data_IF_442424007224
#
_entry.id   IF_442424007224
#
_cell.length_a   1.000
_cell.length_b   1.000
_cell.length_c   1.000
_cell.angle_alpha   90.00
_cell.angle_beta   90.00
_cell.angle_gamma   90.00
#
_symmetry.space_group_name_H-M   'P 1'
#
loop_
_entity.id
_entity.type
_entity.pdbx_description
1 polymer ?
#
# COMPACT_ATOMS: atom_id res chain seq x y z
N UNK A 1 -13.32 -64.41 6.89
CA UNK A 1 -12.49 -63.48 6.91
C UNK A 1 -11.56 -62.67 6.24
N UNK A 2 -11.22 -63.17 4.83
CA UNK A 2 -10.85 -62.38 3.93
C UNK A 2 -11.59 -61.16 3.46
N UNK A 3 -12.88 -61.67 3.27
CA UNK A 3 -14.04 -60.80 2.30
C UNK A 3 -14.24 -59.74 3.36
N UNK A 4 -14.08 -59.89 4.65
CA UNK A 4 -13.94 -58.39 5.60
C UNK A 4 -12.46 -57.53 5.93
N UNK A 5 -11.76 -58.32 5.12
CA UNK A 5 -10.56 -57.41 5.68
C UNK A 5 -11.03 -56.46 4.36
N UNK A 6 -11.26 -56.93 2.76
CA UNK A 6 -11.32 -56.12 1.88
C UNK A 6 -12.37 -54.72 2.07
N UNK A 7 -13.62 -55.09 3.08
CA UNK A 7 -14.61 -53.74 3.70
C UNK A 7 -13.41 -52.97 4.44
N UNK A 8 -12.84 -53.29 5.38
CA UNK A 8 -12.15 -52.75 5.89
C UNK A 8 -11.36 -51.59 5.36
N UNK A 9 -10.48 -52.23 4.48
CA UNK A 9 -9.36 -51.63 3.77
C UNK A 9 -9.96 -50.31 2.79
N UNK A 10 -11.15 -51.00 2.10
CA UNK A 10 -11.86 -49.82 1.26
C UNK A 10 -12.67 -48.58 1.86
N UNK A 11 -12.94 -48.75 3.28
CA UNK A 11 -13.30 -47.63 4.02
C UNK A 11 -12.46 -47.10 4.53
N UNK A 12 -11.41 -47.38 5.22
CA UNK A 12 -9.89 -46.67 5.43
C UNK A 12 -9.79 -45.84 4.33
N UNK A 13 -9.43 -46.00 3.15
CA UNK A 13 -9.12 -45.62 1.68
C UNK A 13 -10.57 -44.47 1.01
N UNK A 14 -11.61 -44.73 1.65
CA UNK A 14 -12.84 -43.36 1.27
C UNK A 14 -12.52 -42.32 2.47
N UNK A 15 -12.31 -42.90 3.80
CA UNK A 15 -12.25 -41.85 4.82
C UNK A 15 -10.83 -40.79 4.54
N UNK A 16 -9.68 -41.31 4.35
CA UNK A 16 -8.43 -41.01 3.59
C UNK A 16 -8.94 -40.07 2.80
N UNK A 17 -9.51 -40.13 1.52
CA UNK A 17 -9.82 -39.63 0.56
C UNK A 17 -10.90 -38.03 1.11
N UNK A 18 -12.07 -38.42 1.63
CA UNK A 18 -12.71 -36.82 2.37
C UNK A 18 -11.11 -36.46 3.33
N UNK A 19 -10.93 -36.99 3.97
CA UNK A 19 -10.14 -36.26 4.95
C UNK A 19 -9.08 -34.99 4.30
N UNK A 20 -8.92 -35.76 3.24
CA UNK A 20 -7.95 -35.01 2.48
C UNK A 20 -8.53 -34.27 1.53
N UNK A 21 -9.88 -34.48 1.15
CA UNK A 21 -10.82 -33.18 0.46
C UNK A 21 -10.95 -32.02 1.52
N UNK A 22 -11.16 -32.44 2.85
CA UNK A 22 -11.65 -31.42 4.08
C UNK A 22 -10.86 -30.48 4.36
N UNK A 23 -9.56 -31.49 3.88
CA UNK A 23 -7.82 -30.62 4.54
C UNK A 23 -7.45 -29.74 3.22
N UNK A 24 -8.05 -30.39 2.06
CA UNK A 24 -7.54 -29.88 0.56
C UNK A 24 -8.14 -27.96 0.97
N UNK A 25 -7.18 -27.11 1.14
CA UNK A 25 -7.48 -25.61 1.37
C UNK A 25 -9.10 -25.12 1.48
N UNK A 26 -8.56 -23.99 2.56
CA UNK A 26 -9.92 -23.02 2.96
C UNK A 26 -9.13 -22.39 1.49
N UNK A 27 -9.98 -21.75 0.60
CA UNK A 27 -9.64 -20.97 -0.13
C UNK A 27 -9.12 -19.13 0.33
N UNK A 28 -7.78 -19.13 0.41
CA UNK A 28 -7.60 -17.92 0.62
C UNK A 28 -8.69 -16.64 -0.19
N UNK A 29 -8.82 -15.83 0.51
CA UNK A 29 -9.96 -15.21 0.21
C UNK A 29 -8.62 -14.04 -0.41
N UNK A 30 -9.27 -13.74 -1.68
CA UNK A 30 -8.44 -13.00 -2.64
C UNK A 30 -8.93 -11.50 -2.77
N UNK A 31 -8.12 -10.40 -2.62
CA UNK A 31 -8.35 -9.18 -2.84
C UNK A 31 -8.05 -8.28 -3.62
N UNK A 32 -8.56 -7.61 -4.57
CA UNK A 32 -8.23 -7.04 -5.39
C UNK A 32 -8.93 -5.40 -5.46
N UNK A 33 -7.63 -4.55 -4.93
CA UNK A 33 -8.01 -3.03 -4.53
C UNK A 33 -6.97 -2.21 -5.71
N UNK A 34 -7.71 -1.23 -6.51
CA UNK A 34 -7.12 -0.70 -7.38
C UNK A 34 -7.69 0.95 -7.01
N UNK A 35 -7.21 1.70 -6.31
CA UNK A 35 -7.77 2.72 -5.59
C UNK A 35 -6.87 4.10 -6.14
N UNK A 36 -7.50 5.21 -6.97
CA UNK A 36 -6.68 6.17 -7.18
C UNK A 36 -6.99 7.75 -6.07
N UNK A 37 -6.34 7.85 -5.35
CA UNK A 37 -6.70 9.30 -4.44
C UNK A 37 -5.97 10.17 -4.93
N UNK A 38 -6.62 11.49 -4.00
CA UNK A 38 -6.52 12.53 -4.08
C UNK A 38 -6.39 13.45 -3.21
N UNK A 39 -5.68 14.59 -2.64
CA UNK A 39 -5.65 15.09 -1.33
C UNK A 39 -4.79 16.34 -1.73
N UNK A 40 -5.26 17.74 -0.77
CA UNK A 40 -4.70 18.99 -0.48
C UNK A 40 -4.34 19.38 1.05
N UNK A 41 -3.69 19.95 1.43
CA UNK A 41 -3.14 20.78 2.35
C UNK A 41 -2.79 22.30 2.04
N UNK A 42 -2.27 22.74 2.87
CA UNK A 42 -2.77 24.88 2.36
C UNK A 42 -1.43 24.93 1.51
N UNK A 43 -0.34 24.23 1.28
CA UNK A 43 0.27 24.52 0.22
C UNK A 43 0.72 23.47 -0.98
N UNK A 44 0.22 22.15 -0.46
CA UNK A 44 0.61 20.70 -1.32
C UNK A 44 -0.43 20.02 -1.80
N UNK A 45 -0.66 19.86 -2.91
CA UNK A 45 -1.79 19.11 -3.78
C UNK A 45 -1.46 17.70 -4.70
N UNK A 46 -1.79 16.72 -4.09
CA UNK A 46 -1.41 15.37 -4.71
C UNK A 46 -2.82 15.16 -5.22
N UNK A 47 -2.19 14.48 -6.82
CA UNK A 47 -2.91 13.86 -7.45
C UNK A 47 -2.64 12.73 -7.85
N UNK A 48 -3.58 11.60 -8.08
CA UNK A 48 -3.37 10.34 -9.39
C UNK A 48 -2.39 9.53 -8.67
N UNK A 49 -2.52 9.37 -6.96
CA UNK A 49 -2.02 8.61 -6.12
C UNK A 49 -2.53 7.17 -6.11
N UNK A 50 -1.77 6.44 -6.37
CA UNK A 50 -2.35 5.28 -6.27
C UNK A 50 -1.94 4.14 -5.22
N UNK A 51 -3.39 3.48 -4.84
CA UNK A 51 -2.65 2.15 -4.18
C UNK A 51 -3.48 0.73 -4.57
N UNK A 52 -2.41 0.00 -5.09
CA UNK A 52 -3.26 -1.45 -6.02
C UNK A 52 -2.57 -2.76 -5.40
N UNK A 53 -3.57 -2.80 -4.79
CA UNK A 53 -3.59 -4.67 -3.69
C UNK A 53 -4.10 -5.83 -4.95
N UNK A 54 -3.02 -6.30 -5.08
CA UNK A 54 -3.26 -7.93 -5.67
C UNK A 54 -2.60 -9.28 -4.82
N UNK A 55 -2.58 -10.43 -5.47
CA UNK A 55 -2.64 -11.46 -4.24
C UNK A 55 -1.45 -11.79 -4.05
N UNK A 56 -0.69 -10.97 -4.99
CA UNK A 56 1.03 -11.72 -5.35
C UNK A 56 2.25 -9.80 -4.94
N UNK A 57 1.08 -8.89 -5.41
CA UNK A 57 2.43 -7.73 -5.16
C UNK A 57 1.08 -6.70 -4.28
N UNK A 58 1.87 -5.79 -3.75
CA UNK A 58 0.91 -4.65 -3.13
C UNK A 58 1.95 -3.53 -3.77
N UNK A 59 1.40 -2.42 -4.47
CA UNK A 59 1.83 -1.00 -4.78
C UNK A 59 1.58 -0.27 -4.20
N UNK A 60 2.10 0.90 -3.90
CA UNK A 60 1.78 2.20 -3.98
C UNK A 60 2.62 3.71 -3.67
N UNK A 61 1.74 4.37 -4.23
CA UNK A 61 2.81 5.66 -5.00
C UNK A 61 2.08 6.00 -6.20
N UNK A 62 2.80 6.10 -7.47
CA UNK A 62 1.92 6.79 -8.44
C UNK A 62 1.93 8.30 -7.69
N UNK A 63 1.28 8.91 -9.34
CA UNK A 63 1.12 10.27 -9.17
C UNK A 63 1.74 11.82 -8.82
N UNK A 64 1.25 13.12 -8.48
CA UNK A 64 1.98 14.17 -8.98
C UNK A 64 1.28 15.01 -7.89
N UNK A 65 2.84 15.20 -7.16
CA UNK A 65 2.91 17.03 -6.39
C UNK A 65 2.92 17.50 -6.79
N UNK A 66 2.42 19.03 -6.27
CA UNK A 66 2.25 19.94 -6.83
C UNK A 66 2.27 21.23 -5.55
N UNK A 67 3.47 21.81 -5.93
CA UNK A 67 3.44 23.09 -5.05
C UNK A 67 2.41 24.39 -5.13
N UNK A 68 1.79 24.45 -4.29
CA UNK A 68 0.51 25.55 -4.29
C UNK A 68 0.82 26.67 -3.84
N UNK A 69 2.51 27.27 -3.02
CA UNK A 69 2.87 27.91 -2.94
C UNK A 69 3.63 28.80 -4.29
N UNK A 70 4.46 29.83 -3.74
CA UNK A 70 5.50 30.14 -4.33
C UNK A 70 6.90 29.28 -4.59
N UNK A 71 6.57 28.98 -6.11
CA UNK A 71 8.08 27.52 -6.39
C UNK A 71 9.14 28.27 -6.16
N UNK A 72 9.26 29.65 -5.64
CA UNK A 72 10.83 29.80 -5.39
C UNK A 72 11.81 28.88 -4.12
N UNK A 73 10.48 28.50 -2.82
CA UNK A 73 11.24 28.82 -2.08
C UNK A 73 11.76 27.39 -1.44
N UNK A 74 11.61 26.21 -2.19
CA UNK A 74 11.56 24.82 -1.58
C UNK A 74 13.08 24.41 -2.01
N UNK A 75 13.87 24.16 -0.68
CA UNK A 75 15.27 23.63 -1.08
C UNK A 75 15.21 22.18 -0.70
N UNK A 76 14.44 21.81 0.04
CA UNK A 76 14.47 19.80 0.49
C UNK A 76 12.59 19.93 1.15
N UNK A 77 12.70 18.53 0.43
CA UNK A 77 11.26 17.90 1.18
C UNK A 77 11.00 16.39 1.27
N UNK A 78 10.68 16.16 1.91
CA UNK A 78 10.67 14.97 2.49
C UNK A 78 9.00 14.28 2.89
N UNK A 79 8.90 13.17 2.04
CA UNK A 79 7.69 12.51 2.17
C UNK A 79 7.38 11.41 3.16
N UNK A 80 6.32 11.59 3.89
CA UNK A 80 5.96 9.74 4.48
C UNK A 80 4.71 9.86 4.32
N UNK A 81 4.23 8.61 3.77
CA UNK A 81 3.21 7.72 3.62
C UNK A 81 2.70 6.66 4.37
N UNK A 82 1.68 6.97 4.82
CA UNK A 82 1.16 6.24 6.19
C UNK A 82 -0.50 5.70 5.13
N UNK A 83 -0.52 4.67 5.99
CA UNK A 83 -2.06 3.76 5.75
C UNK A 83 -2.55 3.31 7.11
N UNK A 84 -3.16 4.09 7.97
CA UNK A 84 -4.03 4.16 9.26
C UNK A 84 -2.64 4.63 9.81
N UNK A 85 -2.36 3.57 10.77
CA UNK A 85 -0.89 4.11 11.41
C UNK A 85 0.02 3.35 10.79
N UNK A 86 0.16 2.43 10.02
CA UNK A 86 1.46 2.02 9.72
C UNK A 86 2.28 2.83 8.57
N UNK A 87 3.26 3.32 8.79
CA UNK A 87 4.13 3.89 7.88
C UNK A 87 4.46 3.00 7.27
N UNK A 88 4.18 3.24 5.60
CA UNK A 88 4.02 2.09 4.37
C UNK A 88 6.05 2.66 3.75
N UNK A 89 5.80 3.98 3.15
CA UNK A 89 7.27 4.26 2.65
C UNK A 89 7.85 5.84 3.12
N UNK A 90 8.80 6.25 3.09
CA UNK A 90 9.68 7.46 3.33
C UNK A 90 10.61 7.24 2.07
N UNK A 91 10.47 8.80 1.16
CA UNK A 91 11.36 9.37 0.46
C UNK A 91 11.68 10.72 0.86
N UNK A 92 13.02 11.19 -0.13
CA UNK A 92 13.57 12.49 -0.18
C UNK A 92 13.69 13.32 -1.06
N UNK A 93 13.88 14.01 -1.48
CA UNK A 93 13.29 15.07 -2.54
C UNK A 93 14.56 16.02 -2.42
N UNK A 94 15.46 16.11 -3.22
CA UNK A 94 16.71 17.23 -3.26
C UNK A 94 17.11 17.78 -4.44
N UNK A 95 17.17 19.14 -4.70
CA UNK A 95 17.83 19.75 -5.59
C UNK A 95 16.85 20.61 -6.30
N UNK A 96 17.46 21.92 -7.32
CA UNK A 96 16.59 22.88 -7.76
C UNK A 96 15.52 22.54 -8.92
N UNK A 97 15.09 20.86 -9.27
CA UNK A 97 14.28 20.71 -10.00
C UNK A 97 12.52 20.58 -9.26
N UNK A 98 12.76 20.41 -8.09
CA UNK A 98 12.15 20.25 -7.02
C UNK A 98 10.99 21.24 -7.52
N UNK A 99 11.21 22.48 -7.61
CA UNK A 99 10.34 24.04 -8.19
C UNK A 99 9.58 23.33 -9.19
N UNK A 100 9.90 22.42 -10.57
CA UNK A 100 9.40 22.09 -11.76
C UNK A 100 7.91 20.93 -10.97
N UNK A 101 6.74 22.23 -10.65
CA UNK A 101 6.13 21.65 -10.52
C UNK A 101 4.71 21.11 -11.74
N UNK A 102 4.63 19.46 -12.08
CA UNK A 102 4.01 18.48 -11.39
C UNK A 102 5.74 18.02 -10.34
N UNK A 103 5.51 17.69 -9.33
CA UNK A 103 7.15 16.31 -8.87
C UNK A 103 6.47 15.09 -9.06
N UNK A 104 6.75 14.40 -9.83
CA UNK A 104 6.57 12.81 -10.27
C UNK A 104 6.71 11.91 -8.88
N UNK A 105 5.92 11.60 -8.10
CA UNK A 105 5.84 10.48 -7.42
C UNK A 105 5.97 8.84 -7.75
N UNK A 106 7.60 8.63 -6.97
CA UNK A 106 7.68 7.24 -7.30
C UNK A 106 6.74 6.35 -7.14
N UNK A 107 6.96 5.14 -7.32
CA UNK A 107 6.11 3.64 -6.78
C UNK A 107 7.43 2.72 -5.84
N UNK A 108 6.63 2.09 -5.11
CA UNK A 108 7.16 1.25 -4.09
C UNK A 108 6.24 -0.32 -4.49
N UNK A 109 6.83 -1.52 -4.69
CA UNK A 109 5.91 -2.45 -4.88
C UNK A 109 6.64 -3.54 -3.82
N UNK A 110 5.73 -3.73 -3.57
CA UNK A 110 6.56 -5.13 -1.97
C UNK A 110 5.42 -5.90 -2.70
N UNK A 111 6.17 -7.69 -2.16
CA UNK A 111 5.42 -8.64 -2.22
C UNK A 111 4.44 -8.58 -1.16
N UNK A 112 2.94 -9.40 -1.02
CA UNK A 112 2.07 -8.92 -0.08
C UNK A 112 2.21 -10.03 1.24
N UNK A 113 2.93 -10.77 0.91
CA UNK A 113 3.43 -11.50 2.46
C UNK A 113 4.57 -10.74 3.34
N UNK A 114 4.85 -9.85 2.82
CA UNK A 114 5.49 -9.04 3.72
C UNK A 114 4.64 -7.90 4.80
N UNK A 115 3.52 -8.29 4.39
CA UNK A 115 2.86 -7.42 5.35
C UNK A 115 1.77 -8.59 6.25
N UNK A 116 2.62 -8.68 7.57
CA UNK A 116 2.21 -9.35 8.50
C UNK A 116 0.58 -9.31 8.83
N UNK A 117 0.19 -8.03 8.44
CA UNK A 117 -1.34 -7.79 8.09
C UNK A 117 -1.90 -7.39 7.11
N UNK A 118 -2.83 -8.25 6.66
CA UNK A 118 -3.75 -7.79 5.27
C UNK A 118 -4.55 -6.59 6.01
N UNK A 119 -3.96 -5.58 4.64
CA UNK A 119 -4.49 -4.16 4.48
C UNK A 119 -5.87 -4.68 4.34
N UNK A 120 -6.93 -3.14 5.33
CA UNK A 120 -8.02 -3.43 4.77
C UNK A 120 -8.81 -2.24 4.05
N UNK A 121 -9.65 -1.70 3.43
CA UNK A 121 -10.20 -0.67 3.26
C UNK A 121 -10.78 0.41 4.30
N UNK A 122 -10.55 0.35 5.33
CA UNK A 122 -10.64 1.16 6.19
C UNK A 122 -9.24 1.75 6.63
N UNK A 123 -8.37 1.24 6.28
CA UNK A 123 -6.96 1.60 6.59
C UNK A 123 -6.54 2.52 4.82
N UNK A 124 -6.96 2.03 3.48
CA UNK A 124 -7.27 2.78 2.60
C UNK A 124 -7.50 4.45 3.05
N UNK A 125 -8.69 3.94 3.25
CA UNK A 125 -9.89 5.11 3.73
C UNK A 125 -8.92 6.11 4.14
N UNK A 126 -8.18 5.83 5.88
CA UNK A 126 -7.15 6.28 6.60
C UNK A 126 -6.42 7.02 6.13
N UNK A 127 -5.81 6.59 4.40
CA UNK A 127 -4.25 6.64 4.12
C UNK A 127 -3.97 8.33 4.18
N UNK A 128 -3.08 8.70 4.34
CA UNK A 128 -2.66 9.98 4.24
C UNK A 128 -0.86 10.28 4.06
N UNK A 129 -0.69 11.70 3.59
CA UNK A 129 0.77 11.97 3.40
C UNK A 129 1.14 13.30 4.21
N UNK A 130 2.65 12.62 5.49
CA UNK A 130 3.12 13.72 5.72
C UNK A 130 4.22 14.30 4.86
N UNK A 131 4.15 15.29 4.79
CA UNK A 131 5.03 16.17 4.14
C UNK A 131 6.14 17.12 4.81
N UNK A 132 7.13 16.98 4.94
CA UNK A 132 8.32 18.09 5.46
C UNK A 132 8.82 18.77 4.51
N UNK A 133 9.32 20.24 4.46
CA UNK A 133 10.29 20.62 3.42
C UNK A 133 10.82 22.20 4.51
N UNK A 134 12.04 22.54 3.82
CA UNK A 134 12.42 22.76 4.41
C UNK A 134 12.80 24.22 3.23
N UNK A 135 12.46 25.82 3.56
CA UNK A 135 12.74 26.69 2.78
C UNK A 135 14.15 26.67 2.49
N UNK A 136 14.60 28.16 1.64
CA UNK A 136 15.80 28.36 1.27
C UNK A 136 16.29 29.19 2.45
N UNK A 137 15.36 29.87 2.81
CA UNK A 137 16.01 30.32 4.20
C UNK A 137 16.23 29.49 5.98
N UNK A 138 15.99 28.56 5.03
CA UNK A 138 16.17 27.20 6.53
C UNK A 138 15.08 26.93 7.32
N UNK A 139 14.38 27.61 6.79
CA UNK A 139 12.30 27.30 8.04
C UNK A 139 12.26 26.04 7.23
N UNK A 140 11.56 24.79 8.45
CA UNK A 140 11.57 23.98 8.06
C UNK A 140 9.59 23.91 8.35
N UNK A 141 8.97 23.31 7.87
CA UNK A 141 7.56 23.38 7.47
C UNK A 141 6.92 21.81 7.83
N UNK A 142 5.84 21.36 8.21
CA UNK A 142 5.45 19.78 8.23
C UNK A 142 3.67 20.44 7.78
N UNK A 143 3.27 19.54 6.97
CA UNK A 143 1.74 19.52 6.55
C UNK A 143 1.22 17.70 6.79
N UNK A 144 0.49 17.53 6.62
CA UNK A 144 -0.76 16.57 6.31
C UNK A 144 -1.71 16.77 5.50
N UNK A 145 -1.45 15.84 4.69
CA UNK A 145 -2.63 15.62 3.53
C UNK A 145 -2.82 14.16 3.56
N UNK A 146 -4.77 14.04 4.07
CA UNK A 146 -5.59 13.34 4.00
C UNK A 146 -5.66 12.78 2.16
N UNK A 147 -5.77 11.78 2.10
CA UNK A 147 -6.04 11.22 1.06
C UNK A 147 -7.77 10.24 0.56
N UNK A 148 -8.29 10.63 -0.25
CA UNK A 148 -9.56 10.10 -0.49
C UNK A 148 -9.63 10.35 -2.28
#
# INVERSE_FOLDING_TARGET
>A
MKRSMYFVFITILLLTNVFNFIFLKKEKEVYYYYVVMKGNSKHWKVENFTIEIMPQRTEFGHGSLYYLGNNKDVKQLYLDFFLGDQKVFKTAYTGDWLLHSPLKLGSISNKTDNYSKKITLDEINNAYLIIRWQTKEGTFHIENIELF
#
